data_IF_082876192684
#
_entry.id   IF_082876192684
#
_cell.length_a   1.000
_cell.length_b   1.000
_cell.length_c   1.000
_cell.angle_alpha   90.00
_cell.angle_beta   90.00
_cell.angle_gamma   90.00
#
_symmetry.space_group_name_H-M   'P 1'
#
loop_
_entity.id
_entity.type
_entity.pdbx_description
1 polymer ?
#
# COMPACT_ATOMS: atom_id res chain seq x y z
N UNK A 1 -6.70 -14.63 -13.71
CA UNK A 1 -6.25 -14.23 -12.90
C UNK A 1 -5.90 -12.77 -12.92
N UNK A 2 -5.43 -12.18 -12.01
CA UNK A 2 -5.38 -10.73 -11.76
C UNK A 2 -3.97 -10.61 -12.38
N UNK A 3 -3.87 -9.11 -13.09
CA UNK A 3 -2.60 -8.76 -13.57
C UNK A 3 -2.09 -8.04 -12.47
N UNK A 4 -1.07 -7.64 -11.94
CA UNK A 4 -0.53 -6.99 -10.76
C UNK A 4 0.62 -6.24 -11.56
N UNK A 5 1.19 -5.53 -11.54
CA UNK A 5 2.55 -4.12 -11.90
C UNK A 5 3.12 -3.89 -10.46
N UNK A 6 4.35 -3.71 -10.63
CA UNK A 6 5.34 -3.83 -9.68
C UNK A 6 6.08 -2.29 -9.75
N UNK A 7 5.97 -0.80 -8.96
CA UNK A 7 6.58 0.01 -9.31
C UNK A 7 8.00 0.23 -7.86
N UNK A 8 8.99 0.07 -8.53
CA UNK A 8 10.33 0.18 -7.44
C UNK A 8 10.37 1.46 -7.88
N UNK A 9 10.73 2.99 -6.74
CA UNK A 9 10.97 4.07 -6.61
C UNK A 9 12.35 3.94 -5.67
N UNK A 10 13.45 3.41 -6.64
CA UNK A 10 14.69 3.93 -6.28
C UNK A 10 14.58 5.42 -5.94
N UNK A 11 14.37 6.60 -6.59
CA UNK A 11 14.88 7.77 -5.88
C UNK A 11 13.74 8.57 -5.54
N UNK A 12 13.53 8.94 -3.86
CA UNK A 12 12.78 9.80 -3.68
C UNK A 12 12.60 11.26 -4.35
N UNK A 13 13.80 11.78 -3.96
CA UNK A 13 13.90 12.96 -4.87
C UNK A 13 15.52 13.41 -5.72
N UNK A 14 15.48 13.75 -6.86
CA UNK A 14 14.32 14.51 -7.06
C UNK A 14 13.34 13.56 -7.44
N UNK A 15 11.80 13.64 -7.21
CA UNK A 15 10.41 12.81 -7.56
C UNK A 15 10.28 12.97 -9.47
N UNK A 16 9.95 11.66 -9.46
CA UNK A 16 9.99 11.36 -11.26
C UNK A 16 8.11 11.14 -11.51
N UNK A 17 8.16 12.56 -10.91
CA UNK A 17 6.55 12.89 -11.40
C UNK A 17 6.23 12.63 -12.53
N UNK A 18 6.82 12.80 -13.83
CA UNK A 18 6.45 12.65 -14.85
C UNK A 18 6.71 10.72 -15.60
N UNK A 19 7.17 10.45 -15.14
CA UNK A 19 7.43 9.36 -15.11
C UNK A 19 6.04 8.11 -14.36
N UNK A 20 5.36 8.57 -13.15
CA UNK A 20 4.55 7.95 -12.13
C UNK A 20 3.44 8.15 -12.79
N UNK A 21 2.73 9.43 -13.16
CA UNK A 21 1.47 9.93 -13.68
C UNK A 21 1.53 9.22 -14.94
N UNK A 22 2.72 9.06 -15.90
CA UNK A 22 2.19 8.22 -17.03
C UNK A 22 2.25 6.84 -16.62
N UNK A 23 2.86 6.09 -15.85
CA UNK A 23 2.54 4.68 -15.17
C UNK A 23 1.43 4.45 -14.83
N UNK A 24 0.90 5.50 -13.94
CA UNK A 24 -0.40 5.55 -13.24
C UNK A 24 -2.01 5.85 -13.84
N UNK A 25 -2.22 6.29 -15.21
CA UNK A 25 -2.75 6.43 -15.61
C UNK A 25 -3.70 5.36 -16.07
N UNK A 26 -5.17 5.04 -15.97
CA UNK A 26 -5.78 4.57 -15.96
C UNK A 26 -5.72 3.22 -15.21
N UNK A 27 -5.12 3.23 -14.04
CA UNK A 27 -4.99 1.40 -13.26
C UNK A 27 -6.55 1.61 -12.78
N UNK A 28 -6.62 0.68 -12.43
CA UNK A 28 -8.03 -0.07 -11.83
C UNK A 28 -7.75 0.49 -10.26
N UNK A 29 -6.81 0.58 -9.76
CA UNK A 29 -5.84 0.71 -8.41
C UNK A 29 -4.62 0.60 -7.91
N UNK A 30 -4.04 1.42 -7.62
CA UNK A 30 -2.72 1.62 -6.80
C UNK A 30 -2.66 1.68 -5.55
N UNK A 31 -1.86 0.52 -5.21
CA UNK A 31 -1.28 0.76 -3.45
C UNK A 31 0.17 1.08 -3.40
N UNK A 32 0.09 2.63 -2.41
CA UNK A 32 1.85 2.44 -1.81
C UNK A 32 2.00 2.21 -0.51
N UNK A 33 2.84 0.82 -0.73
CA UNK A 33 3.48 0.71 0.08
C UNK A 33 4.45 1.33 0.84
N UNK A 34 4.65 1.72 2.49
CA UNK A 34 5.86 2.71 2.42
C UNK A 34 6.48 1.74 3.82
N UNK A 35 7.26 1.78 4.09
CA UNK A 35 8.08 1.56 5.55
C UNK A 35 7.93 2.56 6.29
N UNK A 36 7.07 3.23 7.13
CA UNK A 36 6.91 4.08 7.53
C UNK A 36 5.64 4.37 8.05
N UNK A 37 5.38 5.09 9.07
CA UNK A 37 3.86 5.14 9.72
C UNK A 37 4.50 6.79 10.09
N UNK A 38 2.94 8.03 10.20
CA UNK A 38 2.78 9.57 10.61
C UNK A 38 1.82 9.41 11.29
N UNK A 39 1.70 9.06 12.29
CA UNK A 39 0.94 9.57 13.12
C UNK A 39 0.00 11.10 13.14
N UNK A 40 -1.06 11.32 12.88
CA UNK A 40 -1.74 12.50 12.80
C UNK A 40 -1.60 13.16 11.53
N UNK A 41 -0.33 12.64 10.60
CA UNK A 41 -0.87 12.86 8.61
C UNK A 41 -1.84 12.57 8.56
N UNK A 42 -2.78 13.12 7.14
CA UNK A 42 -3.50 12.90 6.43
C UNK A 42 -2.74 11.63 5.52
N UNK A 43 -1.91 11.72 4.87
CA UNK A 43 -0.73 10.83 3.89
C UNK A 43 0.39 10.84 3.99
N UNK A 44 1.00 9.45 3.94
CA UNK A 44 2.99 9.57 4.55
C UNK A 44 3.23 9.57 3.27
N UNK A 45 5.11 9.89 3.27
CA UNK A 45 5.24 11.19 2.40
C UNK A 45 5.13 10.84 1.23
N UNK A 46 5.34 8.98 0.49
CA UNK A 46 5.22 8.83 -0.57
C UNK A 46 3.73 9.43 -1.19
N UNK A 47 2.86 8.78 -0.67
CA UNK A 47 1.57 9.22 -1.07
C UNK A 47 1.17 10.23 -0.94
N UNK A 48 1.68 11.34 -0.62
CA UNK A 48 1.76 12.94 -1.16
C UNK A 48 1.93 13.07 -1.99
N UNK A 49 3.61 12.88 -2.80
CA UNK A 49 3.89 13.17 -3.78
C UNK A 49 3.23 12.60 -4.99
N UNK A 50 2.54 11.08 -4.47
CA UNK A 50 1.93 10.45 -6.21
C UNK A 50 0.59 11.22 -5.72
N UNK A 51 -0.46 11.66 -4.68
CA UNK A 51 -1.48 12.60 -4.66
C UNK A 51 -1.17 13.59 -5.63
N UNK A 52 -0.19 14.52 -5.16
CA UNK A 52 0.04 15.87 -6.30
C UNK A 52 0.36 15.33 -7.46
N UNK A 53 1.21 14.59 -7.87
CA UNK A 53 0.97 14.25 -9.20
C UNK A 53 0.31 13.79 -10.13
N UNK A 54 -0.81 13.06 -9.33
CA UNK A 54 -1.83 12.44 -10.16
C UNK A 54 -2.84 13.99 -9.90
N UNK A 55 -2.80 15.02 -9.31
CA UNK A 55 -3.86 15.85 -8.75
C UNK A 55 -3.42 17.28 -10.05
N UNK A 56 -1.86 16.96 -10.00
CA UNK A 56 -1.17 17.85 -11.31
C UNK A 56 -1.57 17.29 -13.02
N UNK A 57 -1.32 16.04 -13.07
CA UNK A 57 -1.72 15.53 -14.15
C UNK A 57 -3.30 15.91 -14.72
N UNK A 58 -4.38 15.46 -13.97
CA UNK A 58 -5.65 15.60 -13.85
C UNK A 58 -6.18 17.90 -13.95
N UNK A 59 -5.29 18.47 -13.32
CA UNK A 59 -5.16 19.32 -14.08
C UNK A 59 -4.83 20.31 -15.24
N UNK A 60 -4.09 19.17 -15.70
CA UNK A 60 -3.76 19.43 -17.15
C UNK A 60 -4.78 19.03 -17.94
N UNK A 61 -5.59 18.24 -17.61
CA UNK A 61 -7.21 17.31 -18.33
C UNK A 61 -7.92 18.60 -18.42
N UNK A 62 -8.00 19.80 -17.86
CA UNK A 62 -8.93 21.18 -17.77
C UNK A 62 -8.54 21.60 -18.82
N UNK A 63 -8.31 21.99 -18.73
CA UNK A 63 -7.34 22.67 -20.39
C UNK A 63 -6.92 22.21 -21.57
N UNK A 64 -8.09 22.12 -22.95
CA UNK A 64 -7.77 21.18 -23.56
C UNK A 64 -6.59 21.67 -24.23
N UNK A 65 -6.05 23.13 -24.56
CA UNK A 65 -5.75 23.59 -25.53
C UNK A 65 -4.27 23.53 -24.96
N UNK A 66 -3.98 23.62 -23.64
CA UNK A 66 -2.75 23.83 -22.81
C UNK A 66 -2.22 23.27 -21.74
N UNK A 67 -1.62 22.78 -21.25
CA UNK A 67 -0.74 21.52 -20.84
C UNK A 67 -0.39 22.94 -19.64
N UNK A 68 -0.87 22.98 -18.32
CA UNK A 68 -0.17 23.70 -17.04
C UNK A 68 1.01 22.88 -16.87
N UNK A 69 1.29 22.44 -16.52
CA UNK A 69 2.59 21.15 -16.19
C UNK A 69 2.90 20.47 -17.69
N UNK A 70 3.86 20.85 -18.48
CA UNK A 70 4.29 20.55 -19.63
C UNK A 70 4.77 19.12 -19.85
N UNK A 71 5.80 18.65 -18.54
CA UNK A 71 6.00 17.39 -18.37
C UNK A 71 5.74 16.00 -17.75
N UNK A 72 4.18 16.78 -17.60
CA UNK A 72 3.69 15.83 -16.50
C UNK A 72 2.30 14.71 -17.67
N UNK A 73 1.96 14.01 -16.70
CA UNK A 73 0.61 13.36 -18.09
C UNK A 73 -0.56 13.77 -17.87
N UNK A 74 -1.09 13.90 -19.08
CA UNK A 74 -2.70 14.78 -19.01
C UNK A 74 -3.83 13.88 -18.99
N UNK A 75 -4.28 13.80 -17.74
CA UNK A 75 -5.56 12.86 -17.60
C UNK A 75 -6.75 13.66 -17.72
N UNK A 76 -7.36 13.60 -18.75
CA UNK A 76 -8.49 13.99 -19.89
C UNK A 76 -9.86 13.68 -18.99
N UNK A 77 -10.02 12.55 -18.34
CA UNK A 77 -11.15 12.19 -17.53
C UNK A 77 -10.83 11.49 -16.09
N UNK A 78 -11.95 12.27 -15.12
CA UNK A 78 -11.46 11.51 -13.74
C UNK A 78 -11.19 10.11 -13.65
N UNK A 79 -11.93 9.28 -14.63
CA UNK A 79 -11.69 7.77 -14.74
C UNK A 79 -10.05 7.45 -15.25
N UNK A 80 -9.40 8.10 -15.34
CA UNK A 80 -7.74 8.31 -15.82
C UNK A 80 -7.08 7.84 -14.62
N UNK A 81 -7.73 8.38 -13.47
CA UNK A 81 -7.25 8.86 -12.11
C UNK A 81 -7.14 7.27 -11.08
N UNK A 82 -6.55 6.75 -10.94
CA UNK A 82 -6.81 5.43 -10.31
C UNK A 82 -6.73 5.87 -8.63
N UNK A 83 -8.08 5.14 -8.28
CA UNK A 83 -8.02 4.69 -6.51
C UNK A 83 -6.69 4.38 -6.35
N UNK A 84 -6.53 4.87 -4.94
CA UNK A 84 -5.19 5.52 -4.40
C UNK A 84 -5.12 4.74 -3.21
N UNK A 85 -4.42 3.68 -2.50
CA UNK A 85 -4.38 3.23 -1.08
C UNK A 85 -3.35 3.31 -0.41
N UNK A 86 -2.71 3.33 0.73
CA UNK A 86 -1.76 3.72 1.75
C UNK A 86 -1.77 2.47 2.30
N UNK A 87 -0.49 1.85 2.10
CA UNK A 87 -0.24 0.76 3.33
C UNK A 87 1.05 0.70 3.68
N UNK A 88 1.11 1.08 5.31
CA UNK A 88 2.71 0.91 6.17
C UNK A 88 2.89 -0.39 6.55
N UNK A 89 4.48 -0.80 6.15
CA UNK A 89 4.77 -1.91 6.37
C UNK A 89 6.41 -2.28 7.22
N UNK A 90 6.53 -2.93 7.73
CA UNK A 90 8.10 -3.20 8.48
C UNK A 90 8.13 -2.63 9.51
N UNK A 91 7.36 -1.92 10.36
CA UNK A 91 6.93 -1.64 11.61
C UNK A 91 7.55 -2.52 12.25
N UNK A 92 8.34 -2.05 13.46
CA UNK A 92 9.01 -3.13 14.42
C UNK A 92 9.97 -4.26 13.64
N UNK A 93 10.82 -3.61 13.30
CA UNK A 93 11.84 -4.75 12.25
C UNK A 93 11.02 -5.98 11.84
N UNK A 94 9.66 -5.79 11.31
CA UNK A 94 9.03 -6.94 10.21
C UNK A 94 9.47 -6.95 9.06
N UNK A 95 9.78 -8.02 8.55
CA UNK A 95 9.28 -8.01 7.09
C UNK A 95 8.38 -8.32 6.30
N UNK A 96 8.12 -7.54 5.10
CA UNK A 96 7.07 -7.57 4.11
C UNK A 96 7.06 -9.28 3.82
N UNK A 97 6.28 -9.94 4.24
CA UNK A 97 5.68 -11.19 3.65
C UNK A 97 4.78 -11.24 2.49
N UNK A 98 4.94 -12.14 1.75
CA UNK A 98 4.11 -12.20 0.39
C UNK A 98 2.90 -12.25 1.27
N UNK A 99 1.90 -12.54 1.68
CA UNK A 99 0.56 -12.40 2.58
C UNK A 99 0.34 -11.06 2.56
N UNK A 100 1.22 -10.51 2.86
CA UNK A 100 0.94 -8.96 2.73
C UNK A 100 0.44 -8.45 1.77
N UNK A 101 1.40 -8.78 0.74
CA UNK A 101 1.37 -8.20 -0.54
C UNK A 101 -0.24 -8.67 -0.91
N UNK A 102 -0.38 -10.30 -1.21
CA UNK A 102 -1.56 -10.15 -1.71
C UNK A 102 -3.15 -9.67 -0.99
N UNK A 103 -2.82 -9.88 0.22
CA UNK A 103 -3.58 -8.48 1.28
C UNK A 103 -3.98 -7.55 0.47
N UNK A 104 -2.69 -6.54 0.07
CA UNK A 104 -2.91 -5.35 -0.28
C UNK A 104 -3.76 -5.59 -1.88
N UNK A 105 -3.64 -6.21 -2.52
CA UNK A 105 -3.82 -6.21 -3.87
C UNK A 105 -5.56 -6.40 -3.88
N UNK A 106 -5.84 -7.85 -2.68
CA UNK A 106 -7.29 -7.76 -2.62
C UNK A 106 -7.86 -6.86 -2.24
N UNK A 107 -7.60 -5.96 -1.39
CA UNK A 107 -7.94 -5.33 -0.51
C UNK A 107 -8.64 -3.79 -1.76
N UNK A 108 -7.60 -3.69 -3.02
CA UNK A 108 -7.96 -3.21 -4.01
C UNK A 108 -9.19 -3.66 -4.89
N UNK A 109 -9.99 -5.22 -4.65
CA UNK A 109 -10.79 -5.45 -5.64
C UNK A 109 -11.89 -5.47 -4.89
N UNK A 110 -12.94 -5.55 -6.22
CA UNK A 110 -14.48 -5.18 -5.92
C UNK A 110 -14.82 -5.76 -4.78
N UNK A 111 -14.71 -6.70 -4.39
CA UNK A 111 -14.82 -7.98 -3.36
C UNK A 111 -14.22 -7.48 -2.37
N UNK A 112 -13.24 -6.79 -2.22
CA UNK A 112 -12.42 -6.27 -0.85
C UNK A 112 -12.52 -5.33 -0.19
N UNK A 113 -12.00 -5.46 0.98
CA UNK A 113 -12.42 -4.25 2.22
C UNK A 113 -12.01 -2.90 1.62
N UNK A 114 -11.48 -2.65 0.48
CA UNK A 114 -11.35 -1.31 0.22
C UNK A 114 -10.88 0.22 1.29
N UNK A 115 -10.02 -0.58 2.06
CA UNK A 115 -9.17 -0.14 3.26
C UNK A 115 -8.02 1.15 2.72
N UNK A 116 -8.88 2.52 2.64
CA UNK A 116 -7.74 3.92 2.11
C UNK A 116 -6.18 3.62 2.60
N UNK A 117 -6.04 2.87 4.03
CA UNK A 117 -5.24 3.14 4.89
C UNK A 117 -5.00 1.98 5.66
N UNK A 118 -4.06 1.24 5.49
CA UNK A 118 -4.24 0.34 6.24
C UNK A 118 -2.48 -0.35 6.66
N UNK A 119 -2.44 -1.09 7.56
CA UNK A 119 -1.09 -2.50 8.01
C UNK A 119 -0.76 -3.36 7.67
N UNK A 120 0.65 -3.34 7.05
CA UNK A 120 0.53 -5.34 6.63
C UNK A 120 1.69 -5.88 8.34
N UNK A 121 1.43 -6.93 8.20
CA UNK A 121 2.72 -7.35 9.21
C UNK A 121 2.55 -7.00 10.56
N UNK A 122 1.09 -6.99 10.90
CA UNK A 122 0.77 -6.79 12.24
C UNK A 122 0.26 -8.54 12.79
N UNK A 123 0.40 -8.65 13.75
CA UNK A 123 0.03 -10.00 14.98
C UNK A 123 -0.60 -9.49 15.48
N UNK A 124 -1.52 -9.02 15.56
CA UNK A 124 -2.84 -9.18 15.79
C UNK A 124 -3.68 -9.83 14.78
N UNK A 125 -3.32 -10.04 13.77
CA UNK A 125 -4.30 -11.27 13.15
C UNK A 125 -3.74 -12.68 13.13
N UNK A 126 -2.47 -13.07 13.59
CA UNK A 126 -2.12 -14.21 13.67
C UNK A 126 -3.51 -14.98 14.56
N UNK A 127 -3.65 -15.87 13.63
CA UNK A 127 -4.85 -17.35 14.41
C UNK A 127 -4.74 -17.82 15.61
N UNK A 128 -2.97 -17.63 15.72
CA UNK A 128 -2.32 -18.66 16.94
C UNK A 128 -1.91 -17.67 17.65
N UNK A 129 -2.22 -17.54 18.78
CA UNK A 129 -1.13 -16.85 19.80
C UNK A 129 -0.33 -18.28 20.03
N UNK A 130 0.98 -17.68 20.34
CA UNK A 130 1.78 -18.87 20.26
C UNK A 130 1.65 -19.37 21.87
N UNK A 131 1.97 -18.65 23.00
CA UNK A 131 1.74 -18.51 24.29
C UNK A 131 0.58 -17.00 24.87
N UNK A 132 -0.13 -17.87 26.07
CA UNK A 132 -1.03 -17.12 27.07
C UNK A 132 -0.93 -15.95 27.30
N UNK A 133 0.57 -15.87 27.44
CA UNK A 133 1.00 -14.43 27.81
C UNK A 133 1.17 -13.26 26.72
N UNK A 134 1.17 -13.65 25.24
CA UNK A 134 1.35 -13.32 23.87
C UNK A 134 0.10 -12.85 23.54
N UNK A 135 -1.02 -13.91 24.20
CA UNK A 135 -2.42 -13.95 24.04
C UNK A 135 -3.05 -12.96 24.52
N UNK A 136 -2.67 -13.22 26.09
CA UNK A 136 -3.43 -11.63 26.63
C UNK A 136 -2.67 -10.25 26.44
N UNK A 137 -1.46 -10.50 26.00
CA UNK A 137 -1.32 -8.64 25.89
C UNK A 137 -1.65 -8.40 24.42
N UNK A 138 -1.91 -9.31 23.55
CA UNK A 138 -2.57 -8.75 22.19
C UNK A 138 -4.22 -8.11 22.58
N UNK A 139 -4.42 -8.89 23.33
CA UNK A 139 -6.33 -8.84 24.09
C UNK A 139 -6.35 -7.12 24.53
N UNK A 140 -5.39 -6.97 25.60
CA UNK A 140 -4.71 -5.90 26.14
C UNK A 140 -4.93 -4.74 25.00
N UNK A 141 -4.09 -4.96 23.74
CA UNK A 141 -3.98 -4.18 22.99
C UNK A 141 -4.87 -3.65 22.21
N UNK A 142 -6.16 -5.11 21.74
CA UNK A 142 -6.60 -4.52 20.55
C UNK A 142 -7.96 -4.04 21.84
N UNK A 143 -8.21 -4.62 22.81
CA UNK A 143 -9.20 -3.59 23.82
C UNK A 143 -9.12 -2.12 23.66
N UNK A 144 -7.63 -1.80 24.30
CA UNK A 144 -6.88 0.10 24.47
C UNK A 144 -6.89 0.59 22.34
N UNK A 145 -7.13 -0.24 22.07
CA UNK A 145 -6.93 0.41 20.36
C UNK A 145 -7.46 -0.66 18.93
N UNK A 146 -9.23 -0.80 19.26
CA UNK A 146 -9.52 -1.26 18.09
C UNK A 146 -9.51 -1.43 17.19
N UNK A 147 -9.23 0.17 16.68
CA UNK A 147 -8.97 1.19 15.37
C UNK A 147 -7.83 -0.15 14.58
N UNK A 148 -7.07 -0.21 15.50
CA UNK A 148 -5.57 -1.27 14.81
C UNK A 148 -5.99 -2.31 14.37
N UNK A 149 -7.01 -3.27 14.62
CA UNK A 149 -7.27 -4.99 14.24
C UNK A 149 -8.21 -4.17 12.91
N UNK A 150 -8.85 -3.24 12.65
CA UNK A 150 -9.56 -2.83 11.56
C UNK A 150 -8.65 -2.40 10.68
N UNK A 151 -7.65 -2.28 10.96
CA UNK A 151 -6.52 -1.12 9.92
C UNK A 151 -5.84 -2.26 9.29
N UNK A 152 -5.33 -3.22 10.00
CA UNK A 152 -4.75 -4.25 9.60
C UNK A 152 -4.99 -5.28 8.92
N UNK A 153 -4.32 -5.46 7.31
CA UNK A 153 -4.80 -6.22 6.14
C UNK A 153 -3.95 -7.63 6.17
N UNK A 154 -4.56 -8.78 6.06
CA UNK A 154 -4.14 -10.36 5.51
C UNK A 154 -4.62 -10.26 4.35
N UNK A 155 -3.55 -11.34 3.70
CA UNK A 155 -3.71 -11.97 2.51
C UNK A 155 -4.60 -13.20 2.98
N UNK A 156 -5.54 -14.20 1.95
CA UNK A 156 -5.87 -15.19 1.65
C UNK A 156 -4.91 -16.35 1.77
N UNK A 157 -3.80 -16.08 1.19
CA UNK A 157 -2.64 -17.51 1.07
C UNK A 157 -1.88 -16.41 1.89
N UNK A 158 -0.68 -17.42 1.89
CA UNK A 158 1.02 -16.97 2.36
C UNK A 158 1.62 -18.30 1.75
N UNK A 159 2.00 -17.88 0.65
CA UNK A 159 2.71 -18.61 -0.24
C UNK A 159 4.07 -19.03 0.11
N UNK A 160 4.83 -20.54 0.21
CA UNK A 160 6.32 -20.80 0.62
C UNK A 160 6.66 -20.42 -0.87
N UNK A 161 7.73 -19.27 -0.58
CA UNK A 161 8.84 -18.89 -1.77
C UNK A 161 9.88 -19.72 -1.72
N UNK A 162 10.00 -20.33 -0.60
CA UNK A 162 11.36 -21.10 -0.47
C UNK A 162 11.48 -22.14 -1.96
N UNK A 163 12.83 -22.02 -2.17
CA UNK A 163 13.35 -23.17 -2.94
C UNK A 163 13.01 -24.71 -2.44
N UNK A 164 12.47 -25.40 -3.30
CA UNK A 164 12.23 -26.73 -2.80
C UNK A 164 13.91 -27.23 -2.14
N UNK A 165 13.82 -27.72 -0.74
CA UNK A 165 15.27 -28.69 -0.04
C UNK A 165 15.81 -27.50 0.50
N UNK A 166 15.59 -26.39 0.57
CA UNK A 166 15.77 -24.89 1.38
C UNK A 166 15.77 -25.37 2.84
N UNK A 167 16.87 -25.35 3.74
CA UNK A 167 16.91 -25.18 5.27
C UNK A 167 16.93 -23.64 5.46
N UNK A 168 15.91 -23.22 6.61
CA UNK A 168 15.76 -22.21 6.80
C UNK A 168 16.27 -22.08 8.50
N UNK A 169 17.29 -21.48 8.68
CA UNK A 169 18.33 -21.41 10.14
C UNK A 169 17.89 -20.11 10.52
N UNK A 170 17.26 -20.36 11.90
CA UNK A 170 17.14 -18.73 12.97
C UNK A 170 18.45 -18.56 13.83
N UNK A 171 18.76 -17.37 14.10
CA UNK A 171 19.72 -17.02 14.80
C UNK A 171 18.63 -16.51 15.89
#
# INVERSE_FOLDING_TARGET
GIKVGVVDLVMFRPFPADLIGRVLQGRKGVVVLERTDQPLAVDLPLMREIRGTVSKCLENGRDAKRAIYPDLATYRELAEAPPLYSGSFGLGSRDLQPEGLIGAVENMLPEGKRKKLFYLSIDFLRDKAVTPKQEAYQQTIEDAYPEVRELAIKGSENPNLMPPGSITVRF
#
